data_IF_478565230245
#
_entry.id   IF_478565230245
#
_cell.length_a   1.000
_cell.length_b   1.000
_cell.length_c   1.000
_cell.angle_alpha   90.00
_cell.angle_beta   90.00
_cell.angle_gamma   90.00
#
_symmetry.space_group_name_H-M   'P 1'
#
loop_
_entity.id
_entity.type
_entity.pdbx_description
1 polymer ?
#
# COMPACT_ATOMS: atom_id res chain seq x y z
N UNK A 1 15.79 4.33 25.83
CA UNK A 1 14.41 4.31 25.68
C UNK A 1 13.61 4.03 26.89
N UNK A 2 13.71 5.35 27.92
CA UNK A 2 13.28 5.06 29.47
C UNK A 2 11.62 5.16 29.34
N UNK A 3 11.26 4.20 29.71
CA UNK A 3 9.72 3.84 30.07
C UNK A 3 9.75 4.91 31.45
N UNK A 4 8.99 6.34 31.82
CA UNK A 4 8.96 6.57 32.94
C UNK A 4 8.16 5.69 33.99
N UNK A 5 8.35 5.95 35.25
CA UNK A 5 7.46 5.38 36.46
C UNK A 5 6.01 5.50 35.85
N UNK A 6 5.62 3.72 36.10
CA UNK A 6 4.18 3.90 35.71
C UNK A 6 3.48 3.43 37.13
N UNK A 7 2.11 4.43 36.58
CA UNK A 7 1.52 4.61 37.93
C UNK A 7 0.35 2.95 37.94
N UNK A 8 -0.46 3.29 38.89
CA UNK A 8 -1.66 2.21 39.12
C UNK A 8 -2.58 2.69 37.97
N UNK A 9 -3.51 1.95 37.24
CA UNK A 9 -4.60 2.14 36.39
C UNK A 9 -5.50 0.89 36.33
N UNK A 10 -7.01 0.78 35.92
CA UNK A 10 -7.66 -0.03 36.14
C UNK A 10 -7.48 -1.09 35.00
N UNK A 11 -7.09 -2.37 35.06
CA UNK A 11 -7.16 -3.24 34.05
C UNK A 11 -8.34 -4.27 32.97
N UNK A 12 -9.25 -3.86 34.06
CA UNK A 12 -10.56 -4.30 33.07
C UNK A 12 -11.36 -2.97 32.33
N UNK A 13 -10.24 -1.71 32.51
CA UNK A 13 -10.77 -1.18 31.04
C UNK A 13 -9.94 -1.50 29.54
N UNK A 14 -11.07 -1.49 28.74
CA UNK A 14 -10.73 -2.32 27.26
C UNK A 14 -11.17 -0.87 26.52
N UNK A 15 -10.05 -0.55 25.47
CA UNK A 15 -10.30 0.39 24.27
C UNK A 15 -9.66 0.22 23.00
N UNK A 16 -9.90 0.90 21.76
CA UNK A 16 -9.71 -0.09 20.64
C UNK A 16 -8.47 0.27 20.43
N UNK A 17 -7.85 1.77 20.78
CA UNK A 17 -6.63 2.61 20.85
C UNK A 17 -5.54 1.24 21.77
N UNK A 18 -5.79 0.82 23.01
CA UNK A 18 -4.96 -0.04 23.76
C UNK A 18 -5.65 1.17 24.94
N UNK A 19 -4.84 0.77 26.02
CA UNK A 19 -4.72 1.19 27.45
C UNK A 19 -3.14 2.15 27.69
N UNK A 20 -3.15 2.04 29.28
CA UNK A 20 -1.61 2.58 29.85
C UNK A 20 -0.75 1.68 29.39
N UNK A 21 0.12 2.19 29.12
CA UNK A 21 1.51 1.10 28.69
C UNK A 21 1.64 0.36 27.98
N UNK A 22 0.57 0.35 27.26
CA UNK A 22 0.19 -0.85 26.04
C UNK A 22 1.37 -1.71 25.57
N UNK A 23 2.10 -2.19 26.07
CA UNK A 23 3.11 -3.29 25.05
C UNK A 23 2.63 -4.95 25.13
N UNK A 24 1.75 -5.26 24.00
CA UNK A 24 1.71 -6.92 23.60
C UNK A 24 2.80 -7.50 23.42
N UNK A 25 2.94 -8.84 24.16
CA UNK A 25 4.08 -9.41 23.52
C UNK A 25 4.08 -9.98 21.89
N UNK A 26 2.88 -10.13 21.09
CA UNK A 26 2.77 -10.41 19.81
C UNK A 26 2.68 -8.96 18.67
N UNK A 27 3.42 -7.66 19.40
CA UNK A 27 2.83 -6.80 18.74
C UNK A 27 3.47 -6.91 17.06
N UNK A 28 4.30 -7.78 16.85
CA UNK A 28 5.43 -8.01 15.79
C UNK A 28 4.25 -8.55 15.08
N UNK A 29 3.86 -9.79 15.17
CA UNK A 29 3.42 -10.12 14.34
C UNK A 29 2.04 -9.39 13.75
N UNK A 30 1.33 -8.68 15.01
CA UNK A 30 0.18 -8.23 14.49
C UNK A 30 0.11 -6.83 13.43
N UNK A 31 1.38 -5.98 13.82
CA UNK A 31 2.19 -5.32 12.41
C UNK A 31 1.91 -6.00 11.25
N UNK A 32 2.79 -7.01 11.46
CA UNK A 32 3.04 -7.39 10.22
C UNK A 32 1.54 -8.06 9.41
N UNK A 33 0.86 -8.73 9.74
CA UNK A 33 -0.15 -9.44 9.53
C UNK A 33 -0.88 -8.05 8.95
N UNK A 34 -1.01 -6.58 9.48
CA UNK A 34 -1.96 -5.97 9.41
C UNK A 34 -1.43 -4.90 8.02
N UNK A 35 -0.02 -5.12 8.11
CA UNK A 35 1.02 -4.18 6.64
C UNK A 35 0.74 -5.38 5.47
N UNK A 36 0.69 -6.35 5.82
CA UNK A 36 1.03 -7.57 4.44
C UNK A 36 -0.89 -7.33 4.03
N UNK A 37 -1.48 -7.25 5.06
CA UNK A 37 -3.13 -6.71 4.22
C UNK A 37 -3.04 -5.20 3.56
N UNK A 38 -2.87 -4.26 3.63
CA UNK A 38 -2.80 -3.05 3.69
C UNK A 38 -1.81 -3.20 1.93
N UNK A 39 -0.58 -4.14 2.29
CA UNK A 39 0.20 -4.26 0.69
C UNK A 39 -0.70 -4.93 0.03
N UNK A 40 -1.42 -5.64 0.04
CA UNK A 40 -2.31 -6.94 -0.65
C UNK A 40 -3.09 -6.19 -1.33
N UNK A 41 -4.22 -5.21 -0.56
CA UNK A 41 -5.45 -4.41 -0.88
C UNK A 41 -4.75 -3.03 -1.88
N UNK A 42 -3.39 -2.54 -1.48
CA UNK A 42 -2.83 -1.84 -2.47
C UNK A 42 -2.59 -1.88 -3.33
N UNK A 43 -2.25 -3.38 -3.90
CA UNK A 43 -1.88 -3.92 -4.71
C UNK A 43 -2.85 -4.31 -5.64
N UNK A 44 -3.36 -4.90 -5.09
CA UNK A 44 -5.06 -5.04 -5.77
C UNK A 44 -5.78 -3.69 -6.71
N UNK A 45 -5.68 -2.67 -5.71
CA UNK A 45 -6.33 -1.96 -6.28
C UNK A 45 -5.46 -1.16 -7.72
N UNK A 46 -3.70 -1.26 -7.04
CA UNK A 46 -2.84 -0.65 -8.24
C UNK A 46 -2.89 -1.07 -9.57
N UNK A 47 -3.23 -2.70 -9.58
CA UNK A 47 -3.47 -3.61 -11.21
C UNK A 47 -4.54 -3.21 -11.54
N UNK A 48 -5.62 -3.31 -10.60
CA UNK A 48 -6.68 -2.70 -11.31
C UNK A 48 -7.10 -1.20 -11.99
N UNK A 49 -6.10 -0.26 -11.37
CA UNK A 49 -6.19 1.24 -11.74
C UNK A 49 -5.56 0.83 -12.75
N UNK A 50 -3.95 0.56 -12.99
CA UNK A 50 -3.28 0.62 -14.09
C UNK A 50 -4.01 -0.24 -15.23
N UNK A 51 -5.06 -1.14 -15.28
CA UNK A 51 -5.72 -1.46 -16.42
C UNK A 51 -6.88 -0.90 -16.79
N UNK A 52 -6.84 0.21 -16.22
CA UNK A 52 -8.18 0.96 -16.36
C UNK A 52 -7.75 2.35 -16.58
N UNK A 53 -6.45 2.66 -16.43
CA UNK A 53 -5.92 3.73 -16.95
C UNK A 53 -5.81 4.54 -18.20
N UNK A 54 -6.62 4.76 -18.70
CA UNK A 54 -6.97 5.14 -19.99
C UNK A 54 -6.76 7.03 -20.24
N UNK A 55 -5.21 7.04 -20.71
CA UNK A 55 -5.55 9.02 -21.46
C UNK A 55 -5.44 9.17 -22.64
N UNK A 56 -6.29 10.42 -23.09
CA UNK A 56 -6.77 10.59 -24.48
C UNK A 56 -5.46 11.59 -24.89
N UNK A 57 -4.99 12.41 -23.91
CA UNK A 57 -4.45 13.49 -24.50
C UNK A 57 -2.85 12.75 -23.74
N UNK A 58 -1.79 12.83 -24.85
CA UNK A 58 -0.24 12.19 -24.06
C UNK A 58 0.21 13.34 -23.75
N UNK A 59 1.04 12.71 -22.41
CA UNK A 59 1.86 13.72 -21.66
C UNK A 59 2.63 14.38 -22.54
N UNK A 60 2.99 15.90 -22.14
CA UNK A 60 4.53 16.43 -22.71
C UNK A 60 5.85 15.92 -22.34
N UNK A 61 5.38 15.33 -21.11
CA UNK A 61 7.25 14.52 -20.62
C UNK A 61 6.80 13.50 -20.02
N UNK A 62 8.07 12.73 -19.74
CA UNK A 62 7.95 11.00 -19.06
C UNK A 62 7.55 11.22 -17.98
N UNK A 63 6.11 10.67 -17.81
CA UNK A 63 5.84 10.38 -16.30
C UNK A 63 5.79 8.99 -16.33
N UNK A 64 6.06 8.38 -14.09
CA UNK A 64 5.97 7.19 -14.39
C UNK A 64 5.09 6.17 -14.52
N UNK A 65 3.79 7.02 -14.73
CA UNK A 65 2.54 5.67 -14.43
C UNK A 65 2.59 5.34 -16.13
N UNK A 66 3.04 5.67 -16.94
CA UNK A 66 3.42 5.55 -18.30
C UNK A 66 4.26 3.68 -18.30
N UNK A 67 4.99 3.38 -17.31
CA UNK A 67 5.50 1.90 -17.28
C UNK A 67 4.65 0.73 -16.68
N UNK A 68 3.39 1.36 -16.50
CA UNK A 68 2.01 0.66 -15.69
C UNK A 68 1.10 0.46 -16.63
N UNK A 69 0.56 2.19 -17.25
CA UNK A 69 -0.41 1.74 -17.66
C UNK A 69 -0.89 0.83 -18.78
N UNK A 70 -2.02 0.04 -19.04
CA UNK A 70 -2.44 -0.20 -20.02
C UNK A 70 -2.03 0.40 -21.62
N UNK A 71 -2.50 1.43 -21.39
CA UNK A 71 -2.60 2.02 -23.10
C UNK A 71 -0.95 2.09 -23.26
N UNK A 72 0.20 2.20 -22.54
CA UNK A 72 1.50 2.54 -23.27
C UNK A 72 1.96 1.06 -23.39
N UNK A 73 1.52 0.16 -22.55
CA UNK A 73 2.30 -1.23 -23.22
C UNK A 73 1.56 -1.71 -24.67
N UNK A 74 0.37 -1.56 -24.66
CA UNK A 74 -0.26 -2.21 -25.82
C UNK A 74 0.38 -1.36 -27.02
N UNK A 75 0.35 -0.53 -27.02
CA UNK A 75 1.32 0.46 -27.81
C UNK A 75 2.48 0.43 -28.46
N UNK A 76 3.48 -0.24 -27.36
CA UNK A 76 4.84 -0.57 -27.74
C UNK A 76 4.85 -1.81 -28.04
N UNK A 77 3.82 -3.12 -27.89
CA UNK A 77 4.08 -4.20 -28.20
C UNK A 77 3.63 -3.70 -30.03
N UNK A 78 2.92 -3.28 -30.33
CA UNK A 78 2.07 -2.84 -31.87
C UNK A 78 3.24 -2.70 -32.77
N UNK A 79 3.99 -1.74 -31.90
CA UNK A 79 5.18 -0.96 -32.94
C UNK A 79 6.56 -1.61 -32.84
N UNK A 80 6.56 -2.80 -32.81
CA UNK A 80 7.35 -4.05 -32.38
C UNK A 80 7.10 -4.75 -33.90
N UNK A 81 5.75 -5.33 -33.58
CA UNK A 81 5.30 -5.94 -34.49
C UNK A 81 5.45 -5.34 -36.08
N UNK A 82 4.83 -4.15 -36.33
CA UNK A 82 5.37 -4.09 -37.17
C UNK A 82 6.16 -3.36 -38.03
N UNK A 83 8.12 -3.42 -37.42
CA UNK A 83 9.10 -4.01 -37.29
C UNK A 83 9.29 -5.01 -37.57
N UNK A 84 9.03 -5.71 -38.04
CA UNK A 84 9.53 -7.49 -37.95
C UNK A 84 8.98 -8.20 -39.48
#
# INVERSE_FOLDING_TARGET
MGGGARYPYPKEVWTPSGGWWTRPSNWKANTAIVFAGILGVSYGVWTVSADKEYRYNEPIRPIPSMRWAKQYRDSQEKRGDDKS
#
